data_IF_478274709740
#
_entry.id   IF_478274709740
#
_cell.length_a   1.000
_cell.length_b   1.000
_cell.length_c   1.000
_cell.angle_alpha   90.00
_cell.angle_beta   90.00
_cell.angle_gamma   90.00
#
_symmetry.space_group_name_H-M   'P 1'
#
loop_
_entity.id
_entity.type
_entity.pdbx_description
1 polymer ?
#
# COMPACT_ATOMS: atom_id res chain seq x y z
N UNK A 1 27.18 0.89 -43.20
CA UNK A 1 27.52 0.21 -42.17
C UNK A 1 26.50 0.77 -40.71
N UNK A 2 25.53 0.13 -40.33
CA UNK A 2 24.36 0.21 -39.35
C UNK A 2 24.95 0.51 -37.78
N UNK A 3 25.63 1.93 -37.29
CA UNK A 3 25.45 2.03 -35.84
C UNK A 3 24.47 1.60 -34.84
N UNK A 4 24.49 0.75 -34.56
CA UNK A 4 23.73 0.04 -32.93
C UNK A 4 23.82 1.35 -32.63
N UNK A 5 22.99 1.99 -32.40
CA UNK A 5 22.09 2.60 -30.72
C UNK A 5 22.11 1.97 -30.04
N UNK A 6 23.21 2.34 -28.71
CA UNK A 6 23.47 1.92 -27.80
C UNK A 6 22.40 2.43 -26.92
N UNK A 7 21.00 1.87 -25.95
CA UNK A 7 20.54 2.70 -25.33
C UNK A 7 20.88 2.77 -23.67
N UNK A 8 20.87 3.86 -23.98
CA UNK A 8 21.63 4.81 -22.89
C UNK A 8 20.53 4.30 -21.66
N UNK A 9 21.13 4.29 -20.23
CA UNK A 9 20.38 4.12 -18.94
C UNK A 9 20.48 5.62 -18.40
N UNK A 10 19.04 5.64 -18.12
CA UNK A 10 18.14 6.76 -17.43
C UNK A 10 18.87 6.95 -16.16
N UNK A 11 18.70 7.82 -15.35
CA UNK A 11 19.09 7.82 -13.97
C UNK A 11 17.97 8.97 -12.99
N UNK A 12 18.36 8.93 -11.87
CA UNK A 12 17.57 10.14 -10.99
C UNK A 12 18.00 9.77 -10.07
N UNK A 13 18.81 10.79 -9.39
CA UNK A 13 19.70 10.97 -8.06
C UNK A 13 19.33 12.54 -7.00
N UNK A 14 18.98 12.10 -5.96
CA UNK A 14 18.87 13.64 -5.06
C UNK A 14 19.50 13.29 -4.38
N UNK A 15 19.91 14.34 -4.11
CA UNK A 15 21.46 14.66 -2.88
C UNK A 15 20.65 15.60 -2.14
N UNK A 16 21.12 15.67 -1.20
CA UNK A 16 21.00 16.88 0.25
C UNK A 16 22.59 16.80 0.53
N UNK A 17 23.14 17.82 0.41
CA UNK A 17 24.63 18.55 0.60
C UNK A 17 25.48 18.08 -0.07
N UNK A 18 26.90 18.06 0.66
CA UNK A 18 27.98 16.99 -0.54
C UNK A 18 28.18 16.08 0.04
N UNK A 19 27.62 15.21 0.75
CA UNK A 19 27.72 13.66 1.33
C UNK A 19 26.19 12.72 1.21
N UNK A 20 24.94 13.77 1.27
CA UNK A 20 24.11 12.84 1.31
C UNK A 20 23.11 12.25 0.06
N UNK A 21 23.30 11.42 0.00
CA UNK A 21 22.50 10.49 -1.58
C UNK A 21 21.40 10.31 -0.52
N UNK A 22 20.10 10.96 -0.93
CA UNK A 22 18.94 10.86 -0.79
C UNK A 22 18.21 9.90 -1.44
N UNK A 23 18.15 9.98 -2.73
CA UNK A 23 17.55 8.84 -3.30
C UNK A 23 18.63 8.67 -4.73
N UNK A 24 18.78 7.52 -5.30
CA UNK A 24 19.38 7.02 -6.40
C UNK A 24 18.25 5.71 -7.11
N UNK A 25 17.77 6.42 -8.00
CA UNK A 25 16.76 5.43 -9.22
C UNK A 25 17.58 5.27 -10.49
N UNK A 26 18.06 4.19 -11.24
CA UNK A 26 18.37 3.59 -12.50
C UNK A 26 17.68 3.21 -13.48
N UNK A 27 16.94 3.03 -14.24
CA UNK A 27 16.29 3.07 -15.60
C UNK A 27 17.12 2.38 -16.76
N UNK A 28 16.59 1.53 -16.94
CA UNK A 28 17.10 0.97 -18.42
C UNK A 28 15.97 -0.11 -19.21
N UNK A 29 16.07 0.23 -20.39
CA UNK A 29 14.55 0.03 -21.23
C UNK A 29 13.20 -0.29 -20.27
N UNK A 30 13.07 1.40 -19.81
CA UNK A 30 11.63 1.30 -18.96
C UNK A 30 11.78 0.13 -17.58
N UNK A 31 12.69 -0.35 -17.57
CA UNK A 31 12.68 -0.91 -16.68
C UNK A 31 13.26 -0.21 -15.49
N UNK A 32 12.43 -0.86 -13.94
CA UNK A 32 14.07 0.08 -12.66
C UNK A 32 14.73 -1.14 -12.40
N UNK A 33 16.09 -0.63 -12.31
CA UNK A 33 17.27 -1.41 -12.31
C UNK A 33 18.15 -1.33 -10.74
N UNK A 34 17.72 -0.07 -10.43
CA UNK A 34 18.38 0.17 -9.13
C UNK A 34 17.36 1.42 -8.61
N UNK A 35 16.89 0.80 -7.21
CA UNK A 35 16.65 1.81 -6.40
C UNK A 35 17.24 2.04 -4.98
N UNK A 36 17.27 3.02 -4.44
CA UNK A 36 18.42 2.88 -3.55
C UNK A 36 17.95 4.33 -3.06
N UNK A 37 17.28 4.20 -1.38
CA UNK A 37 16.71 5.39 -0.75
C UNK A 37 17.58 5.60 0.59
N UNK A 38 18.50 6.65 0.67
CA UNK A 38 19.26 6.44 2.09
C UNK A 38 19.01 7.70 2.76
N UNK A 39 17.58 8.03 2.85
CA UNK A 39 17.11 8.92 3.93
C UNK A 39 16.91 8.05 5.54
N UNK A 40 17.26 8.48 6.47
CA UNK A 40 17.37 7.98 8.12
C UNK A 40 15.63 8.47 7.97
N UNK A 41 15.13 9.32 7.66
CA UNK A 41 13.47 9.26 7.40
C UNK A 41 13.35 7.99 7.55
N UNK A 42 13.30 7.14 8.35
CA UNK A 42 12.51 5.63 8.07
C UNK A 42 11.63 6.29 9.31
N UNK A 43 10.37 6.06 9.11
CA UNK A 43 9.51 6.55 10.10
C UNK A 43 9.50 5.83 11.72
N UNK A 44 10.26 6.82 12.14
CA UNK A 44 10.41 6.58 13.59
C UNK A 44 9.14 6.40 14.34
N UNK A 45 8.13 7.18 14.06
CA UNK A 45 6.71 6.81 13.66
C UNK A 45 6.07 5.70 13.61
N UNK A 46 6.58 4.56 14.74
CA UNK A 46 5.99 2.97 14.78
C UNK A 46 4.27 3.81 14.12
N UNK A 47 3.87 3.55 12.92
CA UNK A 47 2.42 3.41 12.67
C UNK A 47 1.87 1.98 13.21
N UNK A 48 0.88 1.52 14.32
CA UNK A 48 0.92 0.65 14.30
C UNK A 48 -0.45 0.55 13.43
N UNK A 49 -0.16 -0.36 12.17
CA UNK A 49 -0.82 -0.70 11.89
C UNK A 49 -2.02 -2.09 12.31
N UNK A 50 -3.16 -1.53 13.12
CA UNK A 50 -3.65 -3.00 13.02
C UNK A 50 -4.58 -3.05 11.63
N UNK A 51 -4.16 -3.71 10.77
CA UNK A 51 -4.50 -4.12 9.57
C UNK A 51 -5.73 -4.56 9.66
N UNK A 52 -6.40 -6.05 10.76
CA UNK A 52 -7.53 -5.74 11.04
C UNK A 52 -8.82 -4.83 10.96
N UNK A 53 -8.33 -3.55 11.58
CA UNK A 53 -9.23 -2.63 12.28
C UNK A 53 -9.01 -2.07 10.95
N UNK A 54 -8.58 -1.67 9.86
CA UNK A 54 -8.62 -1.27 8.16
C UNK A 54 -9.32 -1.68 7.26
N UNK A 55 -8.93 -3.38 7.67
CA UNK A 55 -9.97 -4.39 6.67
C UNK A 55 -11.31 -4.31 6.99
N UNK A 56 -11.73 -4.35 8.16
CA UNK A 56 -13.07 -4.00 9.26
C UNK A 56 -13.82 -3.16 9.19
N UNK A 57 -12.86 -1.95 8.97
CA UNK A 57 -13.31 -0.33 8.65
C UNK A 57 -12.86 0.25 7.24
N UNK A 58 -13.04 -0.05 6.48
CA UNK A 58 -12.37 0.08 5.35
C UNK A 58 -13.38 0.77 4.73
N UNK A 59 -14.93 0.44 4.92
CA UNK A 59 -16.32 1.55 4.10
C UNK A 59 -16.14 2.47 5.39
N UNK A 60 -16.07 2.62 6.43
CA UNK A 60 -15.78 3.93 7.54
C UNK A 60 -14.92 4.91 7.15
N UNK A 61 -13.32 3.85 7.34
CA UNK A 61 -12.22 4.76 6.46
C UNK A 61 -12.47 5.77 5.07
N UNK A 62 -13.03 5.47 4.58
CA UNK A 62 -13.47 6.04 3.09
C UNK A 62 -14.38 7.10 3.19
N UNK A 63 -15.26 6.82 3.83
CA UNK A 63 -16.55 7.62 3.89
C UNK A 63 -16.46 8.72 5.13
N UNK A 64 -14.53 8.68 5.89
CA UNK A 64 -14.22 9.78 6.38
C UNK A 64 -14.04 11.07 5.72
N UNK A 65 -13.74 11.94 6.72
CA UNK A 65 -12.94 12.97 6.06
C UNK A 65 -11.28 12.67 6.20
N UNK A 66 -11.01 13.55 5.95
CA UNK A 66 -8.92 14.06 5.66
C UNK A 66 -9.01 15.58 5.72
N UNK A 67 -7.68 15.98 6.74
CA UNK A 67 -7.92 16.99 7.44
C UNK A 67 -7.76 17.74 6.28
N UNK A 68 -6.71 17.67 4.86
CA UNK A 68 -6.67 19.29 3.81
C UNK A 68 -7.04 18.24 3.08
N UNK A 69 -8.22 17.68 2.45
CA UNK A 69 -9.10 17.61 1.59
C UNK A 69 -9.72 18.50 1.05
N UNK A 70 -9.56 18.87 0.06
CA UNK A 70 -9.46 20.34 -1.17
C UNK A 70 -11.68 20.01 -0.84
N UNK A 71 -12.08 21.22 0.11
CA UNK A 71 -13.33 21.03 0.55
C UNK A 71 -14.14 22.32 -0.53
N UNK A 72 -14.87 22.17 -1.07
CA UNK A 72 -15.87 23.33 -1.88
C UNK A 72 -17.04 23.68 -0.81
N UNK A 73 -17.55 24.85 -0.66
CA UNK A 73 -18.93 25.18 0.19
C UNK A 73 -19.93 24.10 0.16
N UNK A 74 -19.95 23.49 -0.83
CA UNK A 74 -21.06 22.49 -0.92
C UNK A 74 -20.42 21.17 -0.51
N UNK A 75 -19.46 20.83 -0.54
CA UNK A 75 -18.92 19.70 0.04
C UNK A 75 -18.38 19.71 1.79
N UNK A 76 -18.21 20.35 2.32
CA UNK A 76 -17.87 20.94 3.78
C UNK A 76 -19.90 20.88 4.52
N UNK A 77 -20.80 20.96 3.60
CA UNK A 77 -21.99 20.51 3.94
C UNK A 77 -22.30 19.17 3.94
N UNK A 78 -21.83 18.62 2.65
CA UNK A 78 -22.15 17.12 2.84
C UNK A 78 -21.23 16.25 4.07
N UNK A 79 -19.96 17.11 4.41
CA UNK A 79 -19.22 16.59 5.12
C UNK A 79 -19.62 16.36 6.77
N UNK A 80 -20.45 17.42 7.26
CA UNK A 80 -21.05 17.54 8.22
C UNK A 80 -21.46 16.14 9.04
N UNK A 81 -20.65 16.07 10.10
CA UNK A 81 -21.57 14.13 10.78
C UNK A 81 -20.21 13.34 10.42
N UNK A 82 -18.98 13.31 9.54
CA UNK A 82 -18.43 12.41 9.51
C UNK A 82 -17.18 12.53 10.04
N UNK A 83 -16.43 11.34 10.78
CA UNK A 83 -15.15 11.31 11.17
C UNK A 83 -14.04 12.04 10.36
N UNK A 84 -13.35 12.65 11.70
CA UNK A 84 -12.24 12.44 10.50
C UNK A 84 -11.14 11.53 11.05
N UNK A 85 -10.03 11.54 10.06
CA UNK A 85 -9.31 10.04 10.21
C UNK A 85 -7.96 10.58 9.46
N UNK A 86 -6.52 10.45 9.74
CA UNK A 86 -5.44 10.83 9.27
C UNK A 86 -5.11 10.21 7.95
N UNK A 87 -4.39 10.46 7.24
CA UNK A 87 -4.21 10.66 5.72
C UNK A 87 -3.49 9.54 5.09
N UNK A 88 -2.49 9.19 6.09
CA UNK A 88 -1.64 7.51 6.23
C UNK A 88 -2.60 6.42 5.96
N UNK A 89 -3.73 6.73 6.86
CA UNK A 89 -4.88 5.70 7.20
C UNK A 89 -6.12 5.24 5.86
N UNK A 90 -5.85 6.39 5.06
CA UNK A 90 -6.49 6.55 3.67
C UNK A 90 -5.94 6.17 2.65
N UNK A 91 -4.54 6.44 2.63
CA UNK A 91 -4.07 6.08 1.79
C UNK A 91 -3.46 4.63 1.91
N UNK A 92 -3.17 4.04 3.22
CA UNK A 92 -2.96 2.42 4.00
C UNK A 92 -4.15 1.40 3.21
N UNK A 93 -5.64 2.34 3.18
CA UNK A 93 -6.95 1.76 2.49
C UNK A 93 -6.79 1.12 1.37
N UNK A 94 -6.54 2.44 0.43
CA UNK A 94 -6.22 2.86 -0.94
C UNK A 94 -5.29 1.49 -1.72
N UNK A 95 -3.92 1.53 -0.80
CA UNK A 95 -3.34 1.05 -1.29
C UNK A 95 -3.50 -0.75 -0.88
N UNK A 96 -4.12 -1.31 0.52
CA UNK A 96 -4.53 -2.37 0.41
C UNK A 96 -5.22 -2.86 -0.61
N UNK A 97 -6.93 -1.70 -1.49
CA UNK A 97 -7.67 -2.35 -1.87
C UNK A 97 -6.83 -2.56 -3.54
N UNK A 98 -6.01 -1.68 -4.02
CA UNK A 98 -5.17 -1.75 -4.85
C UNK A 98 -4.27 -2.86 -4.97
N UNK A 99 -3.86 -3.25 -4.17
CA UNK A 99 -2.49 -4.33 -3.94
C UNK A 99 -3.18 -5.59 -4.22
N UNK A 100 -4.43 -5.67 -4.73
CA UNK A 100 -5.26 -6.95 -5.22
C UNK A 100 -5.11 -6.91 -7.10
N UNK A 101 -4.81 -6.22 -7.24
CA UNK A 101 -4.44 -5.97 -9.10
C UNK A 101 -2.77 -5.82 -9.42
N UNK A 102 -1.87 -5.63 -7.86
CA UNK A 102 -0.34 -5.82 -8.09
C UNK A 102 -0.02 -7.05 -7.95
N UNK A 103 -0.44 -8.16 -7.81
CA UNK A 103 -0.19 -9.51 -7.29
C UNK A 103 0.95 -9.96 -8.33
N UNK A 104 1.07 -9.72 -9.45
CA UNK A 104 1.79 -9.92 -10.25
C UNK A 104 3.65 -8.77 -10.17
N UNK A 105 3.28 -7.82 -9.33
CA UNK A 105 4.48 -6.97 -9.21
C UNK A 105 5.33 -7.65 -8.01
N UNK A 106 4.37 -8.07 -7.43
CA UNK A 106 4.54 -8.76 -5.53
C UNK A 106 5.36 -10.63 -6.29
N UNK A 107 5.31 -11.22 -7.08
CA UNK A 107 5.47 -12.30 -7.52
C UNK A 107 6.47 -12.52 -8.38
N UNK A 108 7.05 -11.24 -8.84
CA UNK A 108 8.44 -11.28 -9.81
C UNK A 108 9.38 -10.60 -8.48
N UNK A 109 10.52 -11.77 -8.33
CA UNK A 109 11.60 -11.43 -8.16
C UNK A 109 11.62 -11.44 -6.52
N UNK A 110 12.36 -12.97 -5.63
CA UNK A 110 13.07 -12.38 -4.63
C UNK A 110 12.31 -12.40 -3.32
N UNK A 111 11.00 -12.43 -3.09
CA UNK A 111 10.41 -11.52 -1.87
C UNK A 111 9.00 -12.99 -1.72
N UNK A 112 9.23 -14.06 -2.10
CA UNK A 112 7.89 -14.74 -1.97
C UNK A 112 7.92 -15.49 -0.53
N UNK A 113 9.01 -15.31 0.17
CA UNK A 113 9.37 -15.34 1.56
C UNK A 113 8.14 -14.85 2.16
N UNK A 114 8.25 -13.51 2.12
CA UNK A 114 7.49 -12.45 2.58
C UNK A 114 5.68 -12.94 2.93
N UNK A 115 6.01 -12.68 1.66
CA UNK A 115 4.15 -13.35 1.20
C UNK A 115 3.67 -14.73 1.82
N UNK A 116 4.85 -15.74 1.93
CA UNK A 116 4.51 -16.93 2.56
C UNK A 116 4.33 -16.50 3.94
N UNK A 117 5.04 -16.35 4.59
CA UNK A 117 4.79 -15.97 5.96
C UNK A 117 3.81 -15.23 6.42
N UNK A 118 2.67 -14.18 5.84
CA UNK A 118 2.15 -13.26 6.17
C UNK A 118 0.86 -14.60 5.21
N UNK A 119 0.49 -15.08 4.51
CA UNK A 119 -0.02 -16.22 4.10
C UNK A 119 -0.38 -17.29 5.41
N UNK A 120 0.55 -17.46 6.08
CA UNK A 120 1.05 -18.63 6.59
C UNK A 120 0.61 -18.09 8.52
N UNK A 121 0.44 -17.06 8.79
CA UNK A 121 0.42 -16.52 9.68
C UNK A 121 -1.11 -16.32 9.85
N UNK A 122 -1.94 -15.59 8.74
CA UNK A 122 -3.51 -15.81 8.17
C UNK A 122 -4.26 -16.89 8.38
N UNK A 123 -3.07 -18.26 7.99
CA UNK A 123 -3.71 -19.24 7.13
C UNK A 123 -4.52 -19.31 6.76
N UNK A 124 -4.82 -18.48 5.36
CA UNK A 124 -5.54 -17.78 4.62
C UNK A 124 -5.31 -16.81 3.09
N UNK A 125 -6.22 -16.39 2.85
CA UNK A 125 -5.73 -15.47 1.91
C UNK A 125 -7.01 -14.03 1.83
N UNK A 126 -6.02 -12.53 2.21
CA UNK A 126 -7.34 -11.94 2.20
C UNK A 126 -7.44 -11.17 0.67
N UNK A 127 -8.05 -10.93 -0.47
CA UNK A 127 -8.42 -9.40 -1.28
C UNK A 127 -9.09 -8.93 -1.63
N UNK A 128 -9.14 -8.03 -2.25
CA UNK A 128 -10.04 -7.18 -2.10
C UNK A 128 -11.32 -7.27 -3.19
N UNK A 129 -12.47 -7.43 -3.01
CA UNK A 129 -13.32 -7.35 -4.08
C UNK A 129 -14.42 -6.25 -4.55
N UNK A 130 -14.05 -6.25 -6.05
CA UNK A 130 -14.13 -4.75 -6.57
C UNK A 130 -15.63 -5.03 -6.44
N UNK A 131 -16.55 -5.99 -7.26
CA UNK A 131 -17.73 -6.04 -7.10
C UNK A 131 -18.96 -6.08 -6.27
N UNK A 132 -18.12 -6.43 -4.94
CA UNK A 132 -18.36 -6.64 -3.47
C UNK A 132 -18.38 -5.00 -2.49
N UNK A 133 -17.26 -4.16 -3.06
CA UNK A 133 -16.38 -3.24 -2.27
C UNK A 133 -16.08 -3.56 -1.27
N UNK A 134 -15.67 -4.68 -0.84
CA UNK A 134 -15.49 -5.34 0.31
C UNK A 134 -14.02 -6.01 0.40
N UNK A 135 -13.42 -6.38 1.30
CA UNK A 135 -12.19 -7.60 1.41
C UNK A 135 -12.48 -8.95 1.82
N UNK A 136 -12.44 -9.58 1.05
CA UNK A 136 -12.97 -10.97 1.38
C UNK A 136 -11.82 -11.78 1.96
N UNK A 137 -11.51 -12.86 3.41
CA UNK A 137 -10.59 -13.44 3.16
C UNK A 137 -11.68 -15.26 2.52
N UNK A 138 -10.60 -16.07 2.28
CA UNK A 138 -10.52 -17.53 1.74
C UNK A 138 -9.10 -17.90 2.10
N UNK A 139 -9.95 -19.45 2.51
CA UNK A 139 -9.15 -20.41 2.73
C UNK A 139 -9.74 -22.09 2.18
N UNK A 140 -9.47 -22.21 1.02
CA UNK A 140 -9.29 -23.81 0.70
C UNK A 140 -10.43 -23.29 -0.12
N UNK A 141 -12.21 -23.78 -0.27
CA UNK A 141 -13.01 -23.54 -0.91
C UNK A 141 -14.05 -22.61 -0.29
N UNK A 142 -13.81 -21.89 1.16
CA UNK A 142 -14.60 -21.37 2.12
C UNK A 142 -14.20 -19.63 1.76
N UNK A 143 -14.81 -18.86 1.92
CA UNK A 143 -14.84 -17.46 1.67
C UNK A 143 -15.37 -16.87 2.45
N UNK A 144 -15.18 -15.69 3.26
CA UNK A 144 -16.42 -14.92 3.91
C UNK A 144 -15.92 -13.79 3.56
N UNK A 145 -16.55 -12.41 3.80
CA UNK A 145 -16.15 -11.10 4.05
C UNK A 145 -15.74 -11.02 5.26
N UNK A 146 -14.52 -10.08 5.20
CA UNK A 146 -13.60 -9.93 6.23
C UNK A 146 -14.52 -8.69 7.34
N UNK A 147 -15.75 -8.42 7.52
CA UNK A 147 -16.54 -8.02 8.66
C UNK A 147 -16.89 -9.09 9.17
N UNK A 148 -17.30 -10.35 8.69
CA UNK A 148 -17.42 -11.59 9.27
C UNK A 148 -16.36 -12.39 9.96
N UNK A 149 -14.93 -12.05 9.60
CA UNK A 149 -13.74 -12.99 10.26
C UNK A 149 -13.67 -12.17 11.47
N UNK A 150 -13.33 -12.85 12.74
CA UNK A 150 -13.14 -12.73 13.92
C UNK A 150 -11.57 -12.50 13.80
N UNK A 151 -10.59 -11.59 13.54
CA UNK A 151 -8.76 -11.47 13.44
C UNK A 151 -9.40 -11.04 15.38
N UNK A 152 -9.19 -12.78 16.25
CA UNK A 152 -8.63 -12.85 16.92
C UNK A 152 -7.12 -12.01 17.59
N UNK A 153 -7.57 -11.13 18.44
CA UNK A 153 -6.50 -10.55 18.87
C UNK A 153 -5.88 -11.66 19.78
N UNK A 154 -4.72 -12.50 19.44
CA UNK A 154 -4.30 -12.99 20.48
C UNK A 154 -2.99 -12.21 21.29
N UNK A 155 -3.45 -11.23 22.26
CA UNK A 155 -2.54 -10.75 23.31
C UNK A 155 -1.73 -11.67 23.53
N UNK A 156 -0.77 -10.82 23.03
CA UNK A 156 0.48 -11.65 23.96
C UNK A 156 0.95 -11.05 25.57
#
# INVERSE_FOLDING_TARGET
MISRNKTEASHVKITEGESGCILNIELHKNNLTKFNLQDDLYFNDSVIIETPMILNFSESIQNSKSLFAAQDKKSRLRSLGRANIAFHIKDLDAKLRNSAYEEDLFFNSNDSDLYEKITGIINGKIKFDKKRDEFVYSKGKESHSIVNVASGIKSF
#
